data_IF_722223738744
#
_entry.id   IF_722223738744
#
_cell.length_a   1.000
_cell.length_b   1.000
_cell.length_c   1.000
_cell.angle_alpha   90.00
_cell.angle_beta   90.00
_cell.angle_gamma   90.00
#
_symmetry.space_group_name_H-M   'P 1'
#
loop_
_entity.id
_entity.type
_entity.pdbx_description
1 polymer ?
#
# COMPACT_ATOMS: atom_id res chain seq x y z
N UNK A 1 -6.15 20.75 -35.89
CA UNK A 1 -7.47 20.04 -35.68
C UNK A 1 -7.26 18.58 -35.75
N UNK A 2 -7.93 17.99 -34.67
CA UNK A 2 -7.63 16.45 -34.26
C UNK A 2 -8.79 15.99 -34.90
N UNK A 3 -8.66 15.02 -35.85
CA UNK A 3 -9.70 13.94 -36.76
C UNK A 3 -10.68 13.67 -35.47
N UNK A 4 -12.05 14.03 -35.74
CA UNK A 4 -13.03 13.11 -35.07
C UNK A 4 -14.04 11.89 -35.57
N UNK A 5 -13.45 11.64 -36.95
CA UNK A 5 -13.92 10.12 -37.47
C UNK A 5 -13.84 9.13 -36.16
N UNK A 6 -13.17 9.13 -35.34
CA UNK A 6 -13.22 7.48 -34.34
C UNK A 6 -14.81 7.42 -33.95
N UNK A 7 -15.09 8.83 -33.44
CA UNK A 7 -16.57 8.81 -33.10
C UNK A 7 -17.68 7.67 -33.49
N UNK A 8 -17.51 7.97 -35.02
CA UNK A 8 -18.27 7.44 -36.21
C UNK A 8 -18.68 6.13 -35.66
N UNK A 9 -17.12 5.22 -35.53
CA UNK A 9 -17.10 4.16 -35.54
C UNK A 9 -17.51 3.56 -34.07
N UNK A 10 -17.87 4.45 -32.81
CA UNK A 10 -18.46 4.21 -31.69
C UNK A 10 -19.55 3.04 -31.83
N UNK A 11 -20.82 3.48 -32.82
CA UNK A 11 -22.15 3.01 -32.63
C UNK A 11 -21.99 1.37 -33.40
N UNK A 12 -21.21 1.18 -34.44
CA UNK A 12 -21.37 0.36 -35.01
C UNK A 12 -20.14 -0.62 -34.33
N UNK A 13 -18.96 -0.42 -33.23
CA UNK A 13 -18.45 -1.19 -32.44
C UNK A 13 -19.62 -1.79 -31.42
N UNK A 14 -20.46 -0.64 -30.48
CA UNK A 14 -21.51 -1.09 -29.78
C UNK A 14 -22.29 -2.54 -30.14
N UNK A 15 -23.31 -2.15 -32.12
CA UNK A 15 -23.22 -3.10 -32.11
C UNK A 15 -23.08 -4.07 -32.51
N UNK A 16 -21.66 -4.69 -32.36
CA UNK A 16 -20.97 -6.16 -32.83
C UNK A 16 -21.09 -6.51 -31.55
N UNK A 17 -20.96 -5.93 -30.06
CA UNK A 17 -20.92 -6.80 -28.87
C UNK A 17 -22.10 -7.12 -28.41
N UNK A 18 -23.35 -6.40 -29.26
CA UNK A 18 -24.34 -6.62 -28.32
C UNK A 18 -25.60 -7.75 -28.79
N UNK A 19 -25.08 -8.39 -29.77
CA UNK A 19 -26.19 -9.67 -30.05
C UNK A 19 -26.91 -10.85 -29.07
N UNK A 20 -26.09 -11.00 -27.98
CA UNK A 20 -26.24 -11.83 -26.94
C UNK A 20 -26.40 -11.82 -25.60
N UNK A 21 -27.57 -10.81 -25.52
CA UNK A 21 -28.15 -10.64 -24.66
C UNK A 21 -30.06 -10.63 -24.02
N UNK A 22 -30.26 -11.02 -25.62
CA UNK A 22 -31.89 -11.36 -25.47
C UNK A 22 -32.29 -13.03 -25.71
N UNK A 23 -32.46 -13.68 -24.47
CA UNK A 23 -33.23 -14.61 -24.74
C UNK A 23 -34.65 -14.32 -24.65
N UNK A 24 -34.95 -15.20 -26.11
CA UNK A 24 -36.84 -15.35 -26.47
C UNK A 24 -37.42 -15.85 -25.45
N UNK A 25 -36.45 -17.24 -24.08
CA UNK A 25 -37.56 -17.40 -23.23
C UNK A 25 -37.85 -17.56 -21.77
N UNK A 26 -37.51 -15.99 -21.72
CA UNK A 26 -38.12 -14.98 -20.50
C UNK A 26 -37.38 -16.00 -19.19
N UNK A 27 -36.49 -16.88 -19.20
CA UNK A 27 -35.61 -16.38 -18.05
C UNK A 27 -35.49 -15.49 -17.74
N UNK A 28 -34.99 -14.77 -16.48
CA UNK A 28 -34.68 -13.50 -16.02
C UNK A 28 -33.09 -13.24 -16.16
N UNK A 29 -32.48 -11.85 -16.91
CA UNK A 29 -31.65 -11.59 -17.17
C UNK A 29 -30.09 -12.00 -15.89
N UNK A 30 -29.11 -12.47 -16.90
CA UNK A 30 -27.92 -12.54 -15.81
C UNK A 30 -27.61 -11.50 -15.32
N UNK A 31 -27.60 -11.19 -14.41
CA UNK A 31 -27.74 -9.99 -13.74
C UNK A 31 -28.21 -9.12 -12.18
N UNK A 32 -27.73 -10.61 -11.73
CA UNK A 32 -27.39 -10.05 -10.10
C UNK A 32 -25.85 -9.70 -9.95
N UNK A 33 -25.69 -8.31 -10.40
CA UNK A 33 -24.59 -7.28 -9.88
C UNK A 33 -24.26 -7.65 -9.04
N UNK A 34 -23.42 -8.76 -7.95
CA UNK A 34 -23.03 -8.99 -6.69
C UNK A 34 -22.84 -7.28 -6.40
N UNK A 35 -24.43 -6.44 -5.76
CA UNK A 35 -23.59 -4.80 -5.40
C UNK A 35 -22.87 -5.44 -3.82
N UNK A 36 -21.84 -4.66 -4.13
CA UNK A 36 -20.89 -4.91 -2.87
C UNK A 36 -21.65 -4.34 -1.71
N UNK A 37 -22.30 -5.35 -0.69
CA UNK A 37 -23.09 -5.35 0.48
C UNK A 37 -22.34 -4.36 1.54
N UNK A 38 -22.59 -3.18 2.17
CA UNK A 38 -22.26 -2.19 2.79
C UNK A 38 -21.95 -3.17 4.25
N UNK A 39 -21.46 -3.97 4.81
CA UNK A 39 -21.69 -4.37 5.71
C UNK A 39 -20.21 -4.51 6.83
N UNK A 40 -20.31 -4.95 8.34
CA UNK A 40 -19.17 -4.63 8.81
C UNK A 40 -18.09 -5.23 8.29
N UNK A 41 -18.06 -6.42 8.29
CA UNK A 41 -16.73 -6.88 7.54
C UNK A 41 -15.84 -6.31 6.08
N UNK A 42 -16.71 -5.50 5.62
CA UNK A 42 -16.47 -4.42 4.47
C UNK A 42 -15.63 -3.13 4.96
N UNK A 43 -16.41 -2.69 6.00
CA UNK A 43 -16.05 -1.82 6.41
C UNK A 43 -14.99 -1.65 7.49
N UNK A 44 -14.76 -3.12 8.23
CA UNK A 44 -13.72 -3.33 9.08
C UNK A 44 -12.14 -3.02 8.07
N UNK A 45 -12.56 -3.93 6.61
CA UNK A 45 -11.12 -4.22 6.02
C UNK A 45 -10.89 -3.39 5.14
N UNK A 46 -11.93 -1.88 4.97
CA UNK A 46 -11.46 -0.31 4.48
C UNK A 46 -10.73 0.33 5.40
N UNK A 47 -11.22 0.12 6.48
CA UNK A 47 -10.80 0.84 7.54
C UNK A 47 -9.31 0.67 8.23
N UNK A 48 -9.29 -0.70 8.47
CA UNK A 48 -7.85 -1.47 8.50
C UNK A 48 -6.84 -0.88 7.23
N UNK A 49 -7.35 -0.92 5.99
CA UNK A 49 -6.63 -0.90 4.94
C UNK A 49 -6.36 0.68 4.97
N UNK A 50 -6.96 1.77 5.10
CA UNK A 50 -6.76 3.17 5.21
C UNK A 50 -5.62 3.88 6.08
N UNK A 51 -5.84 2.98 7.46
CA UNK A 51 -5.03 2.78 8.68
C UNK A 51 -3.61 2.69 8.48
N UNK A 52 -3.48 1.40 7.87
CA UNK A 52 -2.33 0.69 7.37
C UNK A 52 -1.08 1.81 6.53
N UNK A 53 -2.48 2.32 5.30
CA UNK A 53 -1.99 3.22 4.23
C UNK A 53 -1.35 4.55 5.10
N UNK A 54 -2.59 4.58 6.16
CA UNK A 54 -1.55 6.53 6.78
C UNK A 54 -0.42 6.05 7.14
N UNK A 55 -0.52 4.92 8.49
CA UNK A 55 1.34 4.49 9.19
C UNK A 55 1.55 4.58 8.15
N UNK A 56 1.67 4.07 6.75
CA UNK A 56 2.97 4.08 6.15
C UNK A 56 3.69 5.44 5.88
N UNK A 57 2.64 6.13 5.37
CA UNK A 57 2.62 7.87 4.69
C UNK A 57 3.35 8.40 5.72
N UNK A 58 2.98 8.55 6.88
CA UNK A 58 3.70 9.09 8.21
C UNK A 58 4.86 8.44 8.80
N UNK A 59 5.19 7.15 8.28
CA UNK A 59 6.78 6.96 8.02
C UNK A 59 7.70 7.28 7.24
N UNK A 60 7.37 7.15 5.98
CA UNK A 60 7.66 6.97 4.35
C UNK A 60 7.60 8.36 4.22
N UNK A 61 7.00 9.54 4.66
CA UNK A 61 6.84 10.74 4.53
C UNK A 61 7.85 11.66 5.40
N UNK A 62 7.50 11.14 6.88
CA UNK A 62 8.51 11.07 7.77
C UNK A 62 9.84 11.39 7.09
N UNK A 63 10.38 9.86 7.04
CA UNK A 63 11.91 9.91 6.74
C UNK A 63 12.05 10.70 5.18
N UNK A 64 11.37 11.22 4.29
CA UNK A 64 11.51 11.75 2.97
C UNK A 64 11.23 13.34 3.48
N UNK A 65 10.57 14.07 4.90
CA UNK A 65 11.22 15.10 5.25
C UNK A 65 12.29 15.59 5.88
N UNK A 66 12.72 14.51 6.83
CA UNK A 66 13.92 14.06 7.14
C UNK A 66 15.29 14.20 6.25
N UNK A 67 14.94 13.60 5.05
CA UNK A 67 16.29 13.11 4.15
C UNK A 67 16.33 14.90 3.28
N UNK A 68 15.15 15.50 3.46
CA UNK A 68 14.92 16.74 2.18
C UNK A 68 15.17 17.97 3.07
N UNK A 69 14.60 18.02 4.51
CA UNK A 69 15.12 19.42 5.04
C UNK A 69 16.15 19.18 5.87
N UNK A 70 16.36 18.30 7.14
CA UNK A 70 17.48 17.81 7.85
C UNK A 70 18.55 17.60 7.40
N UNK A 71 18.72 16.42 6.05
CA UNK A 71 19.97 16.02 6.12
C UNK A 71 20.99 17.43 5.63
N UNK A 72 20.61 18.50 5.01
CA UNK A 72 21.70 19.80 4.74
C UNK A 72 21.77 20.66 5.48
N UNK A 73 21.09 20.19 7.06
CA UNK A 73 21.20 21.10 8.24
C UNK A 73 21.77 20.84 9.39
N UNK A 74 22.33 21.28 10.57
CA UNK A 74 23.18 21.04 11.65
C UNK A 74 22.14 20.20 12.61
N UNK A 75 22.71 19.50 12.84
CA UNK A 75 21.70 18.28 13.96
C UNK A 75 21.40 18.84 14.89
N UNK A 76 21.36 20.48 15.09
CA UNK A 76 20.59 21.23 16.45
C UNK A 76 19.15 21.67 15.95
N UNK A 77 18.96 21.17 14.92
CA UNK A 77 17.30 21.56 14.03
C UNK A 77 16.24 20.86 13.76
N UNK A 78 17.08 19.12 13.98
CA UNK A 78 16.27 18.23 14.75
C UNK A 78 16.31 17.66 15.74
N UNK A 79 17.32 17.96 16.82
CA UNK A 79 17.52 17.99 17.92
C UNK A 79 15.97 18.20 19.11
N UNK A 80 15.69 19.15 18.90
CA UNK A 80 14.16 19.65 19.81
C UNK A 80 13.06 18.58 19.14
N UNK A 81 13.17 18.60 18.20
CA UNK A 81 11.72 17.60 16.96
C UNK A 81 12.25 15.82 17.31
N UNK A 82 12.91 15.40 17.67
CA UNK A 82 13.06 14.23 17.93
C UNK A 82 12.08 13.39 18.95
N UNK A 83 11.86 13.90 20.13
CA UNK A 83 10.76 13.51 20.99
C UNK A 83 9.82 13.33 19.82
N UNK A 84 8.70 14.39 19.60
CA UNK A 84 8.00 14.50 18.64
C UNK A 84 8.18 13.12 17.24
N UNK A 85 9.06 13.10 16.91
CA UNK A 85 9.29 12.21 15.74
C UNK A 85 9.40 10.70 16.24
N UNK A 86 10.02 10.53 17.64
CA UNK A 86 9.71 9.00 18.25
C UNK A 86 8.40 8.43 18.82
N UNK A 87 7.44 10.23 19.08
CA UNK A 87 6.16 9.14 19.61
C UNK A 87 5.28 9.10 18.11
N UNK A 88 5.68 9.62 17.00
CA UNK A 88 4.91 9.37 15.89
C UNK A 88 5.55 7.68 14.85
N UNK A 89 6.94 7.46 15.15
CA UNK A 89 7.14 6.28 14.98
C UNK A 89 6.67 5.40 15.75
N UNK A 90 6.64 5.08 17.23
CA UNK A 90 6.11 4.38 17.62
C UNK A 90 4.03 3.95 17.41
N UNK A 91 3.99 5.31 17.18
CA UNK A 91 2.22 4.81 16.79
C UNK A 91 2.13 4.91 15.36
N UNK A 92 2.76 5.03 14.63
CA UNK A 92 2.64 4.56 13.12
C UNK A 92 3.67 3.09 13.20
N UNK A 93 4.44 2.49 13.76
CA UNK A 93 4.95 1.55 13.52
C UNK A 93 3.82 0.65 14.08
N UNK A 94 3.30 0.72 15.19
CA UNK A 94 2.32 -0.25 16.21
C UNK A 94 1.31 -0.61 15.03
N UNK A 95 0.79 0.59 14.56
CA UNK A 95 -0.39 0.54 13.76
C UNK A 95 -0.43 -0.10 12.58
N UNK A 96 0.79 -0.25 11.66
CA UNK A 96 1.51 -0.41 10.67
C UNK A 96 1.13 -2.18 10.87
N UNK A 97 1.77 -2.93 12.14
CA UNK A 97 2.40 -4.48 12.01
C UNK A 97 0.86 -4.48 12.41
N UNK A 98 0.25 -4.05 13.55
CA UNK A 98 -1.53 -4.66 13.72
C UNK A 98 -2.23 -4.75 12.48
N UNK A 99 -2.35 -3.71 11.67
CA UNK A 99 -3.40 -3.26 10.77
C UNK A 99 -2.65 -4.38 9.56
N UNK A 100 -1.50 -4.55 9.32
CA UNK A 100 -0.97 -5.35 8.48
C UNK A 100 -1.09 -6.64 8.25
N UNK A 101 -0.88 -7.48 9.99
CA UNK A 101 -1.27 -8.55 9.98
C UNK A 101 -2.66 -9.04 9.71
N UNK A 102 -3.36 -8.38 9.87
CA UNK A 102 -4.73 -7.84 10.04
C UNK A 102 -5.20 -8.38 8.73
N UNK A 103 -4.52 -7.29 7.69
CA UNK A 103 -4.85 -7.17 6.48
C UNK A 103 -4.71 -8.68 5.61
N UNK A 104 -3.19 -8.97 5.90
CA UNK A 104 -2.77 -10.87 5.29
C UNK A 104 -3.68 -11.41 5.81
N UNK A 105 -4.08 -11.67 6.81
CA UNK A 105 -5.30 -12.30 7.34
C UNK A 105 -6.52 -12.50 6.59
N UNK A 106 -6.79 -11.44 6.61
CA UNK A 106 -8.00 -10.88 5.93
C UNK A 106 -7.96 -11.42 4.29
N UNK A 107 -6.90 -11.18 3.69
CA UNK A 107 -6.62 -11.55 2.30
C UNK A 107 -7.09 -13.03 2.02
N UNK A 108 -5.85 -14.12 2.90
CA UNK A 108 -5.81 -15.44 2.99
C UNK A 108 -6.61 -16.50 3.26
N UNK A 109 -7.93 -15.15 4.56
CA UNK A 109 -9.09 -15.96 4.45
C UNK A 109 -9.95 -16.21 3.63
N UNK A 110 -9.84 -14.78 2.53
CA UNK A 110 -10.99 -14.56 1.51
C UNK A 110 -10.96 -15.50 0.76
N UNK A 111 -9.48 -15.49 0.09
CA UNK A 111 -9.11 -16.89 -1.09
C UNK A 111 -9.63 -17.83 -0.75
N UNK A 112 -9.09 -18.37 0.70
CA UNK A 112 -9.71 -19.64 0.96
C UNK A 112 -10.83 -19.93 0.88
N UNK A 113 -12.13 -19.40 1.51
CA UNK A 113 -13.22 -19.24 1.36
C UNK A 113 -13.81 -19.49 -0.23
N UNK A 114 -13.17 -18.33 -1.06
CA UNK A 114 -13.56 -18.75 -2.18
C UNK A 114 -13.08 -19.91 -3.06
N UNK A 115 -12.64 -20.94 -2.44
CA UNK A 115 -11.66 -22.38 -2.92
C UNK A 115 -10.71 -21.93 -3.69
N UNK A 116 -9.87 -20.10 -4.38
CA UNK A 116 -8.97 -20.49 -4.85
C UNK A 116 -7.77 -20.28 -4.00
N UNK A 117 -6.43 -20.07 -4.88
CA UNK A 117 -5.12 -20.15 -4.30
C UNK A 117 -4.74 -18.61 -4.87
N UNK A 118 -3.52 -18.43 -4.24
CA UNK A 118 -3.16 -16.82 -4.02
C UNK A 118 -1.59 -17.56 -4.97
N UNK A 119 -1.58 -16.62 -6.30
CA UNK A 119 -0.33 -17.18 -7.18
C UNK A 119 1.17 -17.06 -6.09
N UNK A 120 2.15 -18.50 -6.13
CA UNK A 120 3.10 -18.43 -5.36
C UNK A 120 3.99 -17.44 -5.39
N UNK A 121 4.14 -16.45 -6.83
CA UNK A 121 5.00 -15.16 -6.10
C UNK A 121 4.21 -14.18 -5.09
N UNK A 122 3.14 -14.30 -4.86
CA UNK A 122 2.25 -13.44 -4.13
C UNK A 122 3.11 -13.23 -2.73
N UNK A 123 3.19 -14.73 -1.77
CA UNK A 123 3.78 -14.91 -0.32
C UNK A 123 5.32 -14.18 -0.15
N UNK A 124 6.20 -14.26 -1.22
CA UNK A 124 7.18 -13.96 -1.33
C UNK A 124 7.41 -12.76 -1.59
N UNK A 125 6.79 -11.84 -2.49
CA UNK A 125 6.45 -10.74 -2.57
C UNK A 125 6.04 -10.11 -1.24
N UNK A 126 4.72 -10.15 -0.97
CA UNK A 126 4.79 -10.05 0.75
C UNK A 126 5.63 -10.42 1.49
N UNK A 127 6.36 -11.05 1.94
CA UNK A 127 7.62 -10.98 2.70
C UNK A 127 8.65 -10.28 2.80
N UNK A 128 8.91 -10.06 1.62
CA UNK A 128 9.96 -9.01 1.61
C UNK A 128 9.17 -8.00 1.28
N UNK A 129 8.07 -7.41 0.87
CA UNK A 129 7.74 -6.06 1.41
C UNK A 129 7.38 -5.76 2.88
N UNK A 130 6.98 -6.71 3.86
CA UNK A 130 6.91 -7.21 5.18
C UNK A 130 7.99 -6.89 5.70
N UNK A 131 9.12 -7.53 5.62
CA UNK A 131 10.98 -7.20 5.95
C UNK A 131 11.47 -6.12 5.72
N UNK A 132 10.86 -4.96 4.49
CA UNK A 132 11.36 -3.82 4.07
C UNK A 132 10.48 -3.15 5.03
N UNK A 133 9.15 -2.95 5.02
CA UNK A 133 8.81 -2.43 6.24
C UNK A 133 9.16 -1.92 7.76
N UNK A 134 9.73 -3.72 8.38
CA UNK A 134 10.32 -3.83 9.98
C UNK A 134 11.56 -2.76 9.49
N UNK A 135 12.34 -2.74 7.76
CA UNK A 135 13.17 -2.23 7.77
C UNK A 135 13.49 -0.37 7.90
N UNK A 136 11.91 -0.28 7.31
CA UNK A 136 11.92 1.26 7.61
C UNK A 136 11.49 1.54 9.30
N UNK A 137 10.69 1.08 9.69
CA UNK A 137 10.67 1.00 11.43
C UNK A 137 11.77 1.15 12.21
N UNK A 138 12.47 0.48 11.75
CA UNK A 138 13.87 0.23 12.43
C UNK A 138 14.84 1.83 12.05
N UNK A 139 14.62 2.41 10.91
CA UNK A 139 15.33 3.16 10.64
C UNK A 139 14.71 4.63 11.31
N UNK A 140 13.66 4.55 11.32
CA UNK A 140 12.98 5.35 11.93
C UNK A 140 12.94 5.68 13.24
N UNK A 141 12.93 4.29 14.09
CA UNK A 141 13.63 4.20 15.46
C UNK A 141 14.97 4.61 16.03
N UNK A 142 15.68 4.37 15.28
CA UNK A 142 16.93 4.60 15.25
C UNK A 142 17.38 5.85 15.15
N UNK A 143 16.83 6.83 14.32
CA UNK A 143 17.00 7.92 14.20
C UNK A 143 16.33 9.11 14.91
N UNK A 144 15.08 8.17 16.02
CA UNK A 144 14.62 9.04 16.84
C UNK A 144 15.38 8.84 18.34
N UNK A 145 16.65 7.85 18.02
CA UNK A 145 16.83 7.30 20.26
C UNK A 145 17.73 8.41 20.40
N UNK A 146 18.14 8.12 21.53
CA UNK A 146 18.51 9.02 22.63
C UNK A 146 19.62 7.88 23.13
N UNK A 147 20.06 6.80 22.37
CA UNK A 147 21.00 6.04 23.02
C UNK A 147 22.30 6.28 22.43
N UNK A 148 23.64 5.96 23.34
CA UNK A 148 24.91 6.32 22.63
C UNK A 148 25.47 5.37 20.97
N UNK A 149 24.28 3.84 20.94
CA UNK A 149 24.03 3.28 19.74
C UNK A 149 23.39 3.99 18.81
N UNK A 150 22.51 4.76 18.92
CA UNK A 150 21.40 5.43 17.93
C UNK A 150 22.44 6.63 17.57
N UNK A 151 23.13 7.20 18.43
CA UNK A 151 24.15 8.14 18.13
C UNK A 151 25.56 7.75 17.38
N UNK A 152 25.61 6.69 16.94
CA UNK A 152 26.45 6.07 15.74
C UNK A 152 26.00 5.89 14.39
N UNK A 153 24.24 5.75 14.46
CA UNK A 153 23.71 5.40 13.20
C UNK A 153 23.31 6.93 12.96
N UNK A 154 22.86 7.63 13.96
CA UNK A 154 22.95 9.48 13.43
C UNK A 154 24.29 10.24 12.86
N UNK A 155 25.30 9.90 13.08
CA UNK A 155 26.58 10.30 12.46
C UNK A 155 26.47 9.88 11.06
N UNK A 156 25.80 9.12 10.65
CA UNK A 156 25.61 8.56 9.47
C UNK A 156 24.09 8.79 8.43
N UNK A 157 23.68 9.69 9.39
CA UNK A 157 22.52 10.22 9.37
C UNK A 157 21.76 10.05 7.23
N UNK A 158 22.67 10.67 6.74
CA UNK A 158 22.13 10.75 5.33
C UNK A 158 21.82 9.59 4.83
N UNK A 159 23.06 8.56 4.89
CA UNK A 159 23.10 7.25 4.23
C UNK A 159 21.81 6.38 4.86
N UNK A 160 21.68 6.06 5.98
CA UNK A 160 20.35 5.53 6.60
C UNK A 160 19.11 6.12 6.12
N UNK A 161 18.79 7.80 6.17
CA UNK A 161 17.88 7.73 5.72
C UNK A 161 17.59 8.17 3.84
N UNK A 162 18.54 7.82 3.13
CA UNK A 162 18.68 7.01 1.84
C UNK A 162 18.58 5.67 1.69
N UNK A 163 18.58 5.00 2.60
CA UNK A 163 18.55 3.36 2.52
C UNK A 163 17.56 2.99 3.34
N UNK A 164 16.58 3.83 3.72
CA UNK A 164 15.57 3.93 4.39
C UNK A 164 14.27 4.70 3.40
N UNK A 165 14.53 5.60 2.66
CA UNK A 165 13.69 6.18 1.34
C UNK A 165 13.55 5.21 0.13
N UNK A 166 14.81 4.37 0.21
CA UNK A 166 15.03 3.48 -0.93
C UNK A 166 13.92 2.54 -0.49
N UNK A 167 14.03 1.95 0.58
CA UNK A 167 12.99 0.98 1.00
C UNK A 167 11.79 1.38 0.94
N UNK A 168 11.19 2.53 1.23
CA UNK A 168 9.77 3.11 0.89
C UNK A 168 9.43 3.01 -0.70
N UNK A 169 10.66 3.29 -1.38
CA UNK A 169 10.04 3.42 -2.69
C UNK A 169 9.61 2.12 -3.13
N UNK A 170 10.75 0.78 -2.75
CA UNK A 170 10.53 -0.55 -3.22
C UNK A 170 9.46 -0.80 -2.51
N UNK A 171 8.74 -0.49 -1.56
CA UNK A 171 7.62 -0.97 -0.65
C UNK A 171 6.61 -0.42 -1.77
N UNK A 172 6.37 0.36 -2.29
CA UNK A 172 5.29 1.16 -3.38
C UNK A 172 5.51 0.11 -4.31
N UNK A 173 6.35 0.06 -5.56
CA UNK A 173 7.06 -0.68 -6.39
C UNK A 173 6.01 -2.35 -5.62
N UNK A 174 6.53 -2.51 -4.69
CA UNK A 174 6.27 -4.37 -4.53
C UNK A 174 4.80 -4.11 -4.35
N UNK A 175 4.26 -3.06 -3.71
CA UNK A 175 2.53 -3.05 -3.58
C UNK A 175 2.24 -3.01 -5.05
N UNK A 176 2.72 -1.91 -5.78
CA UNK A 176 1.88 -2.05 -7.52
C UNK A 176 1.79 -3.65 -7.90
N UNK A 177 3.00 -3.98 -7.75
CA UNK A 177 2.92 -5.51 -8.55
C UNK A 177 2.02 -6.43 -7.75
N UNK A 178 2.41 -6.70 -6.53
CA UNK A 178 1.02 -7.51 -5.94
C UNK A 178 -0.15 -6.84 -6.18
N UNK A 179 -0.09 -5.88 -6.57
CA UNK A 179 -1.84 -5.80 -6.55
C UNK A 179 -2.43 -6.00 -8.12
N UNK A 180 -1.47 -5.58 -9.52
CA UNK A 180 -1.55 -6.10 -10.87
C UNK A 180 -1.15 -7.69 -10.63
N UNK A 181 -1.29 -8.69 -9.72
CA UNK A 181 -0.94 -9.89 -9.41
C UNK A 181 -2.27 -10.99 -8.91
N UNK A 182 -3.07 -9.51 -8.46
CA UNK A 182 -4.37 -10.33 -7.58
C UNK A 182 -5.51 -9.89 -8.12
N UNK A 183 -5.49 -9.14 -9.55
CA UNK A 183 -6.47 -8.68 -10.05
C UNK A 183 -6.10 -9.68 -11.48
N UNK A 184 -7.12 -10.58 -11.90
CA UNK A 184 -7.30 -11.27 -13.34
C UNK A 184 -7.53 -10.13 -14.40
N UNK A 185 -6.03 -10.24 -14.99
CA UNK A 185 -5.95 -9.27 -15.78
C UNK A 185 -7.02 -9.53 -16.93
N UNK A 186 -7.99 -8.94 -17.31
CA UNK A 186 -9.09 -9.61 -18.50
C UNK A 186 -8.95 -10.41 -19.16
#
# INVERSE_FOLDING_TARGET
>A
MLDMTWLDAVPALLAQTAPELIDPNGAAPAGEALQPTVDAKYMLGITSRVLHILSAIVLGGGLFYLKTVFSKKSDGAFADRRGVWAKWVGIASLLLIVTGLYNFWAINSTVKADGAELPKPYHMLFGIKALLGVFVMFVGSILAGKTEAADKFRAAMPKWLNLGWAAVLAIVVLAAVMRSLSVPLL
#
